data_IF_887229474902
#
_entry.id   IF_887229474902
#
_cell.length_a   1.000
_cell.length_b   1.000
_cell.length_c   1.000
_cell.angle_alpha   90.00
_cell.angle_beta   90.00
_cell.angle_gamma   90.00
#
_symmetry.space_group_name_H-M   'P 1'
#
loop_
_entity.id
_entity.type
_entity.pdbx_description
1 polymer ?
#
# COMPACT_ATOMS: atom_id res chain seq x y z
N UNK A 1 -16.45 -34.03 27.12
CA UNK A 1 -16.75 -32.91 26.18
C UNK A 1 -16.42 -32.77 24.96
N UNK A 2 -16.42 -32.62 23.84
CA UNK A 2 -15.54 -32.94 22.30
C UNK A 2 -15.59 -31.15 22.37
N UNK A 3 -14.26 -30.98 21.82
CA UNK A 3 -14.10 -29.58 21.79
C UNK A 3 -13.61 -29.31 20.55
N UNK A 4 -14.78 -28.65 19.58
CA UNK A 4 -14.06 -28.43 18.21
C UNK A 4 -13.68 -26.37 18.18
N UNK A 5 -12.70 -26.83 17.43
CA UNK A 5 -12.46 -25.56 16.52
C UNK A 5 -12.47 -25.27 15.14
N UNK A 6 -12.87 -24.00 14.47
CA UNK A 6 -12.79 -23.67 13.39
C UNK A 6 -12.41 -21.94 13.14
N UNK A 7 -11.86 -21.97 11.94
CA UNK A 7 -11.83 -20.18 11.65
C UNK A 7 -12.00 -20.00 10.67
N UNK A 8 -12.28 -18.89 10.52
CA UNK A 8 -12.63 -17.82 8.91
C UNK A 8 -12.96 -16.43 9.18
N UNK A 9 -12.42 -15.55 7.90
CA UNK A 9 -13.17 -14.18 8.31
C UNK A 9 -14.35 -13.90 8.66
N UNK A 10 -15.21 -15.11 7.51
CA UNK A 10 -16.96 -14.57 8.23
C UNK A 10 -17.26 -12.91 7.70
N UNK A 11 -16.73 -12.47 6.55
CA UNK A 11 -16.82 -11.43 6.10
C UNK A 11 -18.09 -11.62 4.98
N UNK A 12 -19.03 -10.57 4.62
CA UNK A 12 -20.31 -10.80 4.10
C UNK A 12 -21.02 -12.16 4.36
N UNK A 13 -21.61 -11.74 5.74
CA UNK A 13 -22.03 -12.98 6.27
C UNK A 13 -23.20 -13.34 5.77
N UNK A 14 -23.33 -15.16 4.81
CA UNK A 14 -24.25 -15.73 4.07
C UNK A 14 -24.28 -16.87 4.65
N UNK A 15 -25.06 -17.67 4.04
CA UNK A 15 -25.77 -19.02 4.37
C UNK A 15 -24.87 -20.34 4.31
N UNK A 16 -23.29 -20.00 3.21
CA UNK A 16 -22.12 -20.41 3.69
C UNK A 16 -20.85 -21.03 4.84
N UNK A 17 -21.21 -19.22 5.43
CA UNK A 17 -20.50 -19.56 6.91
C UNK A 17 -21.69 -20.20 7.51
N UNK A 18 -22.43 -19.69 7.64
CA UNK A 18 -23.85 -20.64 8.52
C UNK A 18 -23.87 -21.82 8.59
N UNK A 19 -23.57 -22.71 7.07
CA UNK A 19 -23.04 -24.06 6.95
C UNK A 19 -22.27 -24.79 7.72
N UNK A 20 -21.08 -23.62 7.46
CA UNK A 20 -19.71 -24.16 7.71
C UNK A 20 -19.94 -24.36 9.82
N UNK A 21 -20.47 -23.48 10.19
CA UNK A 21 -20.28 -23.41 11.86
C UNK A 21 -21.26 -24.05 12.39
N UNK A 22 -22.69 -24.54 11.33
CA UNK A 22 -23.93 -25.75 12.04
C UNK A 22 -23.29 -27.11 12.14
N UNK A 23 -22.24 -27.33 10.96
CA UNK A 23 -21.54 -28.24 10.47
C UNK A 23 -20.33 -28.81 11.68
N UNK A 24 -19.42 -27.67 12.15
CA UNK A 24 -18.58 -27.49 12.84
C UNK A 24 -19.33 -27.88 14.51
N UNK A 25 -20.13 -27.20 14.71
CA UNK A 25 -20.94 -27.78 15.93
C UNK A 25 -21.54 -29.09 16.51
N UNK A 26 -22.19 -29.71 14.96
CA UNK A 26 -22.08 -30.77 14.84
C UNK A 26 -21.12 -32.10 15.45
N UNK A 27 -19.92 -31.69 15.55
CA UNK A 27 -18.42 -32.69 15.30
C UNK A 27 -18.52 -32.84 16.62
N UNK A 28 -18.75 -32.11 17.61
CA UNK A 28 -18.94 -32.07 19.14
C UNK A 28 -19.33 -31.15 19.82
N UNK A 29 -19.21 -30.87 21.39
CA UNK A 29 -19.92 -30.30 22.43
C UNK A 29 -20.01 -28.89 22.28
N UNK A 30 -18.59 -28.77 22.03
CA UNK A 30 -18.21 -27.13 22.43
C UNK A 30 -17.49 -26.73 21.32
N UNK A 31 -17.97 -25.58 20.29
CA UNK A 31 -17.23 -24.86 19.47
C UNK A 31 -16.52 -23.64 19.60
N UNK A 32 -15.62 -23.61 19.47
CA UNK A 32 -14.52 -22.70 19.79
C UNK A 32 -14.69 -22.04 17.45
N UNK A 33 -15.04 -20.64 17.67
CA UNK A 33 -14.67 -20.06 16.37
C UNK A 33 -13.70 -19.08 16.59
N UNK A 34 -13.03 -19.15 15.71
CA UNK A 34 -11.74 -18.32 15.17
C UNK A 34 -11.87 -17.11 14.15
N UNK A 35 -12.22 -15.45 14.61
CA UNK A 35 -12.43 -14.60 13.56
C UNK A 35 -11.03 -14.47 13.41
N UNK A 36 -10.96 -13.92 11.85
CA UNK A 36 -9.45 -13.41 11.71
C UNK A 36 -9.55 -11.67 11.75
N UNK A 37 -8.92 -11.33 12.24
CA UNK A 37 -8.21 -9.81 11.97
C UNK A 37 -7.98 -9.19 11.17
N UNK A 38 -8.21 -7.94 11.15
CA UNK A 38 -8.05 -6.76 10.30
C UNK A 38 -6.77 -6.93 9.63
N UNK A 39 -5.75 -6.53 10.85
CA UNK A 39 -4.60 -6.95 10.27
C UNK A 39 -3.73 -7.48 9.77
N UNK A 40 -4.44 -9.05 10.08
CA UNK A 40 -3.99 -10.27 9.88
C UNK A 40 -4.06 -10.54 8.31
N UNK A 41 -5.83 -10.42 8.08
CA UNK A 41 -6.41 -10.18 6.64
C UNK A 41 -5.39 -9.25 5.73
N UNK A 42 -5.10 -7.96 6.29
CA UNK A 42 -4.26 -7.40 5.62
C UNK A 42 -2.66 -7.87 4.87
N UNK A 43 -2.28 -8.32 6.32
CA UNK A 43 -1.22 -9.10 6.36
C UNK A 43 -0.95 -10.28 4.97
N UNK A 44 -1.82 -10.71 5.07
CA UNK A 44 -2.13 -12.39 4.07
C UNK A 44 -2.33 -11.73 2.78
N UNK A 45 -2.88 -10.92 2.42
CA UNK A 45 -3.22 -10.05 0.93
C UNK A 45 -4.81 -10.33 0.58
N UNK A 46 -5.80 -10.27 2.00
CA UNK A 46 -6.85 -10.44 2.01
C UNK A 46 -7.77 -9.27 2.37
N UNK A 47 -7.07 -8.29 0.91
CA UNK A 47 -7.49 -6.85 1.29
C UNK A 47 -8.96 -6.74 0.81
N UNK A 48 -10.00 -7.02 0.62
CA UNK A 48 -10.90 -7.03 0.31
C UNK A 48 -12.82 -7.74 1.74
N UNK A 49 -12.07 -7.56 2.30
CA UNK A 49 -13.14 -7.48 3.46
C UNK A 49 -13.68 -6.38 4.26
N UNK A 50 -14.97 -6.49 3.91
CA UNK A 50 -15.15 -5.41 4.11
C UNK A 50 -16.34 -5.13 5.31
N UNK A 51 -16.71 -5.98 6.34
CA UNK A 51 -16.87 -6.26 7.44
C UNK A 51 -16.25 -5.83 8.36
N UNK A 52 -16.48 -5.17 9.05
CA UNK A 52 -15.38 -4.80 10.52
C UNK A 52 -15.42 -6.39 10.89
N UNK A 53 -14.77 -6.36 12.13
CA UNK A 53 -13.97 -7.13 12.70
C UNK A 53 -15.45 -7.51 14.21
N UNK A 54 -15.75 -6.55 14.32
CA UNK A 54 -17.21 -5.99 15.47
C UNK A 54 -18.41 -6.63 14.52
N UNK A 55 -18.77 -6.57 13.19
CA UNK A 55 -19.41 -6.80 12.74
C UNK A 55 -19.58 -8.31 12.57
N UNK A 56 -18.59 -8.68 12.05
CA UNK A 56 -18.25 -10.84 11.62
C UNK A 56 -18.11 -11.09 13.15
N UNK A 57 -17.84 -10.88 13.91
CA UNK A 57 -17.96 -11.50 15.11
C UNK A 57 -19.49 -11.39 15.76
N UNK A 58 -20.49 -10.09 15.67
CA UNK A 58 -21.01 -10.23 15.93
C UNK A 58 -22.29 -11.19 14.50
N UNK A 59 -22.04 -11.05 13.66
CA UNK A 59 -22.51 -12.33 12.84
C UNK A 59 -22.38 -13.37 13.48
N UNK A 60 -21.56 -14.04 13.49
CA UNK A 60 -21.02 -15.41 14.18
C UNK A 60 -21.59 -15.63 15.70
N UNK A 61 -21.97 -14.68 16.46
CA UNK A 61 -22.26 -14.84 17.90
C UNK A 61 -23.44 -15.25 17.80
N UNK A 62 -24.62 -14.47 16.68
CA UNK A 62 -25.99 -14.25 16.35
C UNK A 62 -26.36 -16.02 15.84
N UNK A 63 -25.57 -16.60 15.51
CA UNK A 63 -25.98 -17.70 14.88
C UNK A 63 -26.43 -18.63 15.94
N UNK A 64 -25.66 -18.50 17.61
CA UNK A 64 -25.89 -19.60 18.49
C UNK A 64 -25.43 -20.69 18.48
N UNK A 65 -24.09 -20.79 17.18
CA UNK A 65 -23.44 -22.33 17.39
C UNK A 65 -21.99 -21.75 18.41
N UNK A 66 -21.47 -20.81 18.24
CA UNK A 66 -20.17 -20.44 18.67
C UNK A 66 -20.36 -20.67 20.30
N UNK A 67 -19.76 -21.35 21.64
CA UNK A 67 -19.89 -21.24 22.56
C UNK A 67 -18.40 -20.34 23.20
N UNK A 68 -17.41 -20.38 22.28
CA UNK A 68 -16.14 -19.19 22.41
C UNK A 68 -15.99 -18.40 20.99
N UNK A 69 -15.68 -17.53 20.77
CA UNK A 69 -15.31 -16.69 19.83
C UNK A 69 -13.52 -15.80 20.10
N UNK A 70 -13.54 -16.46 19.06
CA UNK A 70 -11.68 -15.93 19.69
C UNK A 70 -11.44 -14.92 18.13
N UNK A 71 -10.01 -14.26 18.52
CA UNK A 71 -9.56 -13.42 17.06
C UNK A 71 -8.44 -14.31 16.88
N UNK A 72 -8.49 -14.17 15.72
CA UNK A 72 -7.14 -14.83 15.05
C UNK A 72 -6.03 -13.75 14.72
N UNK A 73 -5.31 -13.05 15.12
CA UNK A 73 -4.21 -12.43 15.03
C UNK A 73 -2.71 -12.22 14.27
N UNK A 74 -2.37 -13.60 13.93
CA UNK A 74 -1.04 -14.02 13.04
C UNK A 74 -1.30 -15.63 12.62
N UNK A 75 -0.01 -15.62 12.37
CA UNK A 75 0.16 -17.02 11.44
C UNK A 75 0.79 -18.29 12.29
N UNK A 76 0.18 -19.16 12.62
CA UNK A 76 0.45 -20.15 13.23
C UNK A 76 -0.80 -19.88 14.63
N UNK A 77 -1.01 -18.96 14.94
CA UNK A 77 -1.77 -18.92 16.40
C UNK A 77 -2.98 -20.16 16.51
N UNK A 78 -3.25 -20.53 16.01
CA UNK A 78 -4.25 -22.43 15.36
C UNK A 78 -3.33 -23.37 16.51
N UNK A 79 -1.95 -23.55 16.41
CA UNK A 79 -1.38 -24.72 17.27
C UNK A 79 -1.14 -24.08 18.77
N UNK A 80 -1.41 -22.35 18.85
CA UNK A 80 -1.25 -22.18 20.51
C UNK A 80 -3.26 -22.12 21.01
N UNK A 81 -3.46 -22.32 19.95
CA UNK A 81 -5.16 -22.13 20.45
C UNK A 81 -5.71 -23.80 20.45
N UNK A 82 -5.07 -24.90 19.55
CA UNK A 82 -5.70 -25.78 20.06
C UNK A 82 -5.48 -26.51 21.79
N UNK A 83 -3.82 -26.02 22.09
CA UNK A 83 -3.08 -26.36 22.90
C UNK A 83 -3.81 -25.93 24.38
N UNK A 84 -3.97 -24.86 24.43
CA UNK A 84 -4.94 -23.75 24.93
C UNK A 84 -6.12 -23.88 25.31
N UNK A 85 -6.69 -24.53 24.71
CA UNK A 85 -8.13 -24.82 24.80
C UNK A 85 -8.65 -26.39 24.74
N UNK A 86 -7.42 -27.11 24.79
CA UNK A 86 -7.51 -28.53 24.78
C UNK A 86 -8.02 -29.24 23.24
N UNK A 87 -8.44 -28.70 22.12
CA UNK A 87 -8.81 -29.12 21.23
C UNK A 87 -8.90 -30.62 20.81
N UNK A 88 -9.96 -31.07 20.83
CA UNK A 88 -10.03 -32.32 20.11
C UNK A 88 -9.97 -32.44 18.33
N UNK A 89 -10.91 -31.30 17.87
CA UNK A 89 -10.71 -31.73 16.43
C UNK A 89 -11.06 -30.27 15.77
N UNK A 90 -9.89 -30.04 14.72
CA UNK A 90 -10.12 -28.55 13.72
C UNK A 90 -10.92 -28.96 12.55
N UNK A 91 -11.93 -28.10 12.27
CA UNK A 91 -13.03 -28.14 11.43
C UNK A 91 -12.90 -27.54 10.35
N UNK A 92 -12.43 -26.93 9.13
CA UNK A 92 -12.54 -26.71 8.28
C UNK A 92 -12.58 -26.69 6.59
N UNK A 93 -12.77 -25.97 6.01
CA UNK A 93 -13.33 -26.07 4.47
C UNK A 93 -12.69 -26.82 3.54
N UNK A 94 -13.10 -27.60 2.85
CA UNK A 94 -12.03 -28.12 1.71
C UNK A 94 -10.99 -27.37 0.87
N UNK A 95 -11.25 -26.24 0.53
CA UNK A 95 -10.28 -25.54 -0.41
C UNK A 95 -9.07 -25.75 0.37
N UNK A 96 -8.62 -26.20 1.82
CA UNK A 96 -7.91 -25.50 2.65
C UNK A 96 -7.08 -26.79 2.72
N UNK A 97 -7.60 -28.32 1.89
CA UNK A 97 -7.41 -29.60 1.81
C UNK A 97 -5.90 -29.93 1.66
N UNK A 98 -5.19 -30.49 2.67
CA UNK A 98 -3.58 -30.42 2.59
C UNK A 98 -3.28 -29.45 3.16
N UNK A 99 -3.56 -28.21 3.39
CA UNK A 99 -2.85 -26.90 4.21
C UNK A 99 -2.25 -27.53 5.33
N UNK A 100 -3.75 -28.07 6.48
CA UNK A 100 -3.24 -27.79 7.65
C UNK A 100 -3.23 -29.30 8.61
N UNK A 101 -3.07 -30.24 7.68
CA UNK A 101 -2.78 -31.84 8.00
C UNK A 101 -1.72 -31.53 9.33
N UNK A 102 -0.45 -30.92 8.81
CA UNK A 102 0.37 -30.91 10.30
C UNK A 102 -0.01 -30.95 11.06
N UNK A 103 -1.24 -30.18 11.67
CA UNK A 103 -1.85 -29.85 13.19
C UNK A 103 -2.22 -31.18 13.52
N UNK A 104 -2.68 -32.51 12.48
CA UNK A 104 -2.89 -33.73 12.57
C UNK A 104 -2.29 -34.22 13.71
N UNK A 105 -1.06 -33.58 14.45
CA UNK A 105 -0.22 -33.95 15.38
C UNK A 105 -1.04 -33.36 17.07
N UNK A 106 -1.77 -32.42 16.81
CA UNK A 106 -2.18 -31.85 17.84
C UNK A 106 -3.78 -32.11 17.68
N UNK A 107 -4.33 -32.02 17.15
CA UNK A 107 -6.27 -32.63 16.94
C UNK A 107 -6.11 -33.56 15.66
N UNK A 108 -7.71 -33.96 15.81
CA UNK A 108 -8.32 -34.50 14.77
C UNK A 108 -8.40 -33.12 13.46
N UNK A 109 -7.97 -33.24 12.40
CA UNK A 109 -8.15 -32.20 11.01
C UNK A 109 -9.41 -32.81 10.29
N UNK A 110 -10.42 -32.33 10.20
CA UNK A 110 -11.35 -32.26 9.37
C UNK A 110 -11.65 -31.24 8.18
N UNK A 111 -12.00 -31.64 6.69
CA UNK A 111 -12.23 -31.35 6.07
C UNK A 111 -13.66 -30.85 5.66
N UNK A 112 -14.53 -30.00 5.22
CA UNK A 112 -16.03 -30.09 4.71
C UNK A 112 -15.80 -29.35 4.05
N UNK A 113 -17.24 -30.21 2.91
CA UNK A 113 -17.22 -29.75 1.71
C UNK A 113 -18.18 -28.13 1.74
N UNK A 114 -17.50 -27.38 0.85
CA UNK A 114 -18.47 -26.82 0.50
C UNK A 114 -19.95 -25.98 0.18
N UNK A 115 -20.50 -25.58 0.98
CA UNK A 115 -22.20 -24.97 0.33
C UNK A 115 -21.53 -24.56 -1.07
N UNK A 116 -22.10 -25.36 -2.50
CA UNK A 116 -21.69 -25.35 -3.66
C UNK A 116 -22.82 -23.88 -3.83
N UNK A 117 -22.07 -23.19 -5.00
CA UNK A 117 -22.55 -21.75 -5.32
C UNK A 117 -22.74 -20.67 -4.32
N UNK A 118 -22.56 -20.35 -3.42
CA UNK A 118 -22.44 -19.34 -1.93
C UNK A 118 -20.83 -19.34 -1.83
N UNK A 119 -20.15 -18.24 -2.01
CA UNK A 119 -18.68 -17.28 -0.83
C UNK A 119 -19.25 -15.87 -1.13
N UNK A 120 -18.32 -15.24 -0.17
CA UNK A 120 -18.32 -13.71 -0.41
C UNK A 120 -17.43 -12.91 -1.46
N UNK A 121 -16.76 -14.02 -2.42
CA UNK A 121 -16.47 -13.56 -3.67
C UNK A 121 -17.57 -13.14 -4.48
N UNK A 122 -18.51 -14.16 -4.70
CA UNK A 122 -19.54 -13.81 -5.44
C UNK A 122 -20.70 -13.08 -5.10
N UNK A 123 -20.85 -12.79 -3.51
CA UNK A 123 -21.80 -11.95 -3.21
C UNK A 123 -21.02 -10.79 -3.64
N UNK A 124 -19.67 -10.29 -3.47
CA UNK A 124 -19.07 -9.28 -3.59
C UNK A 124 -19.20 -9.06 -4.86
N UNK A 125 -18.97 -9.78 -6.25
CA UNK A 125 -19.50 -9.20 -7.23
C UNK A 125 -20.50 -8.82 -7.75
N UNK A 126 -22.02 -9.49 -6.70
CA UNK A 126 -23.51 -9.15 -7.39
C UNK A 126 -23.72 -8.19 -6.11
N UNK A 127 -23.22 -7.67 -5.56
CA UNK A 127 -23.70 -6.60 -4.13
C UNK A 127 -22.44 -5.69 -4.72
N UNK A 128 -21.39 -5.53 -4.92
CA UNK A 128 -20.94 -4.30 -5.13
C UNK A 128 -20.52 -3.75 -6.05
N UNK A 129 -20.81 -1.76 -6.46
CA UNK A 129 -20.08 -1.07 -7.13
C UNK A 129 -18.67 -1.67 -7.59
N UNK A 130 -18.74 -2.42 -8.54
CA UNK A 130 -17.48 -2.57 -9.42
C UNK A 130 -16.87 -0.75 -9.88
N UNK A 131 -15.70 -0.72 -9.70
CA UNK A 131 -15.00 0.62 -10.41
C UNK A 131 -14.35 0.47 -11.37
N UNK A 132 -14.54 0.58 -12.47
CA UNK A 132 -13.88 0.37 -13.90
C UNK A 132 -11.95 1.12 -13.66
N UNK A 133 -11.43 0.68 -13.35
CA UNK A 133 -10.16 1.32 -13.48
C UNK A 133 -9.44 1.25 -14.72
N UNK A 134 -8.82 2.45 -15.38
CA UNK A 134 -8.46 2.56 -16.81
C UNK A 134 -6.65 2.71 -16.42
N UNK A 135 -5.55 2.50 -17.35
CA UNK A 135 -4.47 3.31 -17.67
C UNK A 135 -4.11 4.28 -18.32
N UNK A 136 -3.11 5.09 -18.11
CA UNK A 136 -2.58 6.03 -19.14
C UNK A 136 -1.28 5.81 -18.87
N UNK A 137 -0.46 5.21 -19.83
CA UNK A 137 0.66 4.78 -20.27
C UNK A 137 1.45 5.31 -21.27
N UNK A 138 2.86 5.55 -21.03
CA UNK A 138 3.58 5.94 -22.33
C UNK A 138 4.27 4.79 -23.21
N UNK A 139 4.47 3.74 -22.32
CA UNK A 139 5.05 2.48 -22.59
C UNK A 139 4.37 1.01 -22.49
N UNK A 140 5.01 0.10 -22.78
CA UNK A 140 4.16 -1.57 -23.21
C UNK A 140 4.98 -2.27 -21.71
N UNK A 141 5.27 -1.38 -20.79
CA UNK A 141 5.95 -2.10 -19.98
C UNK A 141 5.24 -1.84 -18.26
N UNK A 142 4.59 -1.42 -18.59
CA UNK A 142 3.88 -1.12 -17.03
C UNK A 142 2.92 -2.16 -16.57
N UNK A 143 3.68 -3.07 -16.70
CA UNK A 143 2.76 -4.38 -15.72
C UNK A 143 2.13 -4.34 -15.02
N UNK A 144 3.04 -4.11 -13.80
CA UNK A 144 2.38 -3.58 -12.19
C UNK A 144 1.17 -2.99 -12.01
N UNK A 145 0.94 -1.30 -12.83
CA UNK A 145 -0.57 -0.82 -13.23
C UNK A 145 -1.27 -1.59 -13.28
N UNK A 146 -0.76 -3.17 -14.38
CA UNK A 146 -2.27 -3.72 -14.02
C UNK A 146 -2.84 -4.59 -13.36
N UNK A 147 -1.48 -5.53 -12.66
CA UNK A 147 -1.91 -6.91 -12.07
C UNK A 147 -1.94 -6.36 -10.83
N UNK A 148 -1.51 -5.58 -9.91
CA UNK A 148 -1.50 -4.99 -8.85
C UNK A 148 -2.87 -4.49 -8.06
N UNK A 149 -4.20 -3.52 -8.99
CA UNK A 149 -5.18 -3.53 -8.61
C UNK A 149 -6.25 -4.11 -8.82
N UNK A 150 -5.82 -5.41 -9.27
CA UNK A 150 -6.67 -6.87 -9.99
C UNK A 150 -6.55 -7.53 -8.16
N UNK A 151 -5.38 -7.26 -7.02
CA UNK A 151 -5.79 -7.60 -6.14
C UNK A 151 -6.70 -6.96 -4.86
N UNK A 152 -7.59 -5.96 -5.30
CA UNK A 152 -8.43 -5.45 -4.69
C UNK A 152 -9.73 -5.29 -4.76
N UNK A 153 -10.51 -5.54 -3.96
CA UNK A 153 -12.04 -5.89 -4.41
C UNK A 153 -12.48 -4.57 -4.82
N UNK A 154 -13.51 -5.08 -5.69
CA UNK A 154 -14.71 -3.86 -6.69
C UNK A 154 -13.58 -3.20 -7.46
N UNK A 155 -12.52 -3.46 -8.03
CA UNK A 155 -12.11 -2.70 -8.83
C UNK A 155 -11.85 -3.96 -10.04
N UNK A 156 -12.15 -3.53 -11.23
CA UNK A 156 -12.25 -3.91 -12.08
C UNK A 156 -11.72 -3.06 -13.56
N UNK A 157 -10.11 -3.68 -13.83
CA UNK A 157 -9.59 -3.18 -15.09
C UNK A 157 -9.43 -3.46 -16.45
N UNK A 158 -10.40 -2.28 -17.08
CA UNK A 158 -10.81 -2.91 -18.50
C UNK A 158 -9.76 -2.47 -19.65
N UNK A 159 -9.25 -0.92 -19.44
CA UNK A 159 -8.64 -0.22 -20.35
C UNK A 159 -7.50 0.70 -19.82
N UNK A 160 -6.90 0.45 -21.23
CA UNK A 160 -5.69 1.41 -21.39
C UNK A 160 -5.39 2.54 -22.50
N UNK A 161 -5.54 3.65 -21.78
CA UNK A 161 -4.92 5.02 -22.61
C UNK A 161 -3.63 5.16 -23.07
N UNK A 162 -3.03 5.43 -24.58
CA UNK A 162 -1.73 5.97 -24.73
C UNK A 162 -2.06 7.22 -25.90
N UNK A 163 -1.27 8.25 -25.96
CA UNK A 163 -1.29 9.05 -27.27
C UNK A 163 -0.83 8.46 -28.20
N UNK A 164 0.06 7.62 -28.29
CA UNK A 164 0.39 6.64 -29.46
C UNK A 164 -0.32 5.15 -29.36
N UNK A 165 -1.22 4.81 -30.69
CA UNK A 165 -1.75 4.19 -30.90
C UNK A 165 -1.25 2.85 -30.97
N UNK A 166 -0.16 2.87 -31.17
CA UNK A 166 0.79 1.51 -31.48
C UNK A 166 0.94 1.00 -29.96
N UNK A 167 1.36 1.79 -28.70
CA UNK A 167 1.74 1.50 -27.60
C UNK A 167 -0.07 1.37 -26.87
N UNK A 168 -1.17 1.89 -26.95
CA UNK A 168 -2.50 1.35 -26.54
C UNK A 168 -2.74 -0.13 -27.19
N UNK A 169 -2.42 -0.28 -28.31
CA UNK A 169 -2.91 -1.40 -29.04
C UNK A 169 -2.41 -2.86 -28.57
N UNK A 170 -0.86 -2.51 -28.17
CA UNK A 170 0.25 -3.35 -27.96
C UNK A 170 -0.15 -3.29 -26.37
N UNK A 171 0.18 -2.43 -25.34
CA UNK A 171 -0.42 -2.61 -24.38
C UNK A 171 -1.60 -3.49 -23.77
N UNK A 172 -2.71 -3.19 -24.64
CA UNK A 172 -4.20 -3.98 -24.27
C UNK A 172 -3.65 -5.58 -24.59
N UNK A 173 -3.54 -5.69 -25.88
CA UNK A 173 -3.24 -7.12 -26.25
C UNK A 173 -2.46 -7.48 -25.51
N UNK A 174 -1.28 -7.43 -24.58
CA UNK A 174 -0.03 -7.91 -24.06
C UNK A 174 -0.72 -8.13 -22.46
N UNK A 175 -1.69 -7.29 -21.94
CA UNK A 175 -2.11 -7.53 -20.71
C UNK A 175 -4.02 -7.94 -20.67
N UNK A 176 -3.54 -8.65 -21.59
CA UNK A 176 -5.40 -8.92 -21.95
C UNK A 176 -6.59 -7.49 -21.97
N UNK A 177 -6.23 -6.70 -21.89
CA UNK A 177 -7.54 -5.46 -21.56
C UNK A 177 -8.40 -5.40 -23.03
N UNK A 178 -9.87 -4.92 -22.27
CA UNK A 178 -11.03 -5.26 -23.10
C UNK A 178 -11.04 -3.98 -24.45
N UNK A 179 -10.12 -3.05 -24.29
CA UNK A 179 -10.23 -1.81 -25.13
C UNK A 179 -8.96 -0.84 -24.59
N UNK A 180 -7.96 -0.83 -25.89
CA UNK A 180 -7.04 0.21 -25.76
C UNK A 180 -7.33 1.61 -26.58
N UNK A 181 -7.32 2.17 -25.57
CA UNK A 181 -7.85 4.02 -26.27
C UNK A 181 -6.57 4.99 -27.16
N UNK A 182 -6.72 5.27 -27.75
CA UNK A 182 -6.03 6.78 -28.55
C UNK A 182 -6.92 8.21 -28.43
N UNK A 183 -8.29 7.90 -28.14
CA UNK A 183 -8.41 9.27 -27.66
C UNK A 183 -9.16 8.88 -26.19
N UNK A 184 -8.72 10.02 -25.67
CA UNK A 184 -8.59 10.53 -24.14
C UNK A 184 -9.83 10.86 -23.37
N UNK A 185 -10.80 11.81 -23.94
CA UNK A 185 -12.22 11.31 -23.22
C UNK A 185 -12.77 10.36 -23.88
N UNK A 186 -12.54 9.57 -24.90
CA UNK A 186 -13.59 8.40 -24.68
C UNK A 186 -13.16 7.42 -24.17
N UNK A 187 -11.61 7.16 -23.72
CA UNK A 187 -11.28 5.99 -22.26
C UNK A 187 -11.74 7.05 -21.50
N UNK A 188 -11.79 8.10 -21.00
CA UNK A 188 -12.08 8.93 -19.35
C UNK A 188 -13.90 8.50 -19.36
N UNK A 189 -14.91 8.27 -20.60
CA UNK A 189 -15.85 8.08 -20.00
C UNK A 189 -15.82 6.99 -19.91
N UNK A 190 -15.15 5.64 -20.61
CA UNK A 190 -15.15 3.88 -20.25
C UNK A 190 -14.83 3.67 -19.02
N UNK A 191 -14.09 4.52 -17.84
CA UNK A 191 -13.59 4.49 -16.41
C UNK A 191 -14.56 5.51 -15.37
N UNK A 192 -14.06 4.85 -13.68
CA UNK A 192 -14.16 5.35 -13.09
C UNK A 192 -12.92 6.37 -11.89
N UNK A 193 -12.08 5.56 -12.50
CA UNK A 193 -10.59 5.35 -11.46
C UNK A 193 -9.45 5.86 -12.78
N UNK A 194 -8.60 6.25 -12.95
CA UNK A 194 -7.63 6.36 -14.13
C UNK A 194 -6.04 6.77 -12.86
N UNK A 195 -4.76 5.53 -13.23
CA UNK A 195 -4.02 5.56 -13.21
C UNK A 195 -3.26 6.77 -13.80
N UNK A 196 -2.22 7.70 -13.70
CA UNK A 196 -1.93 8.17 -14.74
C UNK A 196 -0.33 7.79 -14.69
N UNK A 197 0.69 7.11 -15.59
CA UNK A 197 1.51 6.74 -15.38
C UNK A 197 2.51 7.12 -17.18
N UNK A 198 2.73 8.14 -16.56
CA UNK A 198 3.09 8.92 -18.17
C UNK A 198 4.50 9.96 -17.73
N UNK A 199 5.66 10.58 -18.40
CA UNK A 199 6.22 11.30 -18.13
C UNK A 199 5.72 12.74 -17.54
N UNK A 200 6.95 13.73 -16.53
CA UNK A 200 5.74 14.03 -16.10
C UNK A 200 6.02 15.74 -16.37
N UNK A 201 5.93 16.23 -17.27
CA UNK A 201 5.58 16.96 -18.27
C UNK A 201 3.93 17.09 -18.94
N UNK A 202 3.56 16.06 -19.18
CA UNK A 202 2.28 15.68 -19.85
C UNK A 202 1.11 15.42 -18.38
N UNK A 203 1.69 14.96 -17.21
CA UNK A 203 0.69 14.64 -16.15
C UNK A 203 0.32 15.44 -15.67
N UNK A 204 0.31 16.79 -15.60
CA UNK A 204 -0.42 17.85 -15.04
C UNK A 204 -2.44 18.18 -15.69
N UNK A 205 -2.01 17.79 -17.34
CA UNK A 205 -2.61 17.76 -18.24
C UNK A 205 -3.60 16.76 -17.91
N UNK A 206 -3.12 15.25 -18.00
CA UNK A 206 -3.80 13.96 -17.94
C UNK A 206 -4.43 14.46 -16.63
N UNK A 207 -4.15 14.51 -15.60
CA UNK A 207 -4.74 14.47 -14.05
C UNK A 207 -6.20 15.64 -13.79
N UNK A 208 -5.65 16.99 -14.46
CA UNK A 208 -6.86 18.02 -14.69
C UNK A 208 -8.12 17.55 -15.35
N UNK A 209 -7.60 17.12 -16.99
CA UNK A 209 -8.90 16.90 -17.56
C UNK A 209 -9.79 15.34 -17.04
N UNK A 210 -8.93 14.05 -16.26
CA UNK A 210 -9.81 13.70 -15.70
C UNK A 210 -10.60 13.51 -14.42
N UNK A 211 -9.62 14.89 -13.74
CA UNK A 211 -10.51 15.53 -12.07
C UNK A 211 -11.68 16.21 -12.95
N UNK A 212 -12.02 17.22 -13.93
CA UNK A 212 -12.95 18.03 -14.38
C UNK A 212 -13.94 16.82 -15.23
N UNK A 213 -13.69 15.79 -15.47
CA UNK A 213 -14.43 15.03 -15.66
C UNK A 213 -15.69 13.67 -14.67
N UNK A 214 -14.89 14.52 -13.28
CA UNK A 214 -15.46 13.48 -11.99
C UNK A 214 -14.37 12.20 -11.75
N UNK A 215 -13.23 12.53 -12.33
CA UNK A 215 -12.83 11.03 -12.33
C UNK A 215 -12.24 10.66 -10.84
N UNK A 216 -11.48 9.55 -10.35
CA UNK A 216 -10.95 9.33 -9.07
C UNK A 216 -9.19 9.36 -9.56
N UNK A 217 -8.45 9.55 -9.42
CA UNK A 217 -7.38 10.03 -10.32
C UNK A 217 -6.06 9.37 -9.10
N UNK A 218 -5.44 8.59 -9.71
CA UNK A 218 -3.74 8.01 -8.84
C UNK A 218 -2.75 8.35 -10.32
N UNK A 219 -1.79 9.47 -9.63
CA UNK A 219 -0.64 9.68 -10.75
C UNK A 219 0.63 9.50 -10.26
N UNK A 220 1.88 8.90 -11.03
CA UNK A 220 3.15 8.80 -10.57
C UNK A 220 3.17 10.26 -9.92
N UNK A 221 4.28 10.37 -9.23
CA UNK A 221 4.70 11.50 -8.31
C UNK A 221 5.99 12.18 -8.84
N UNK A 222 6.08 13.56 -8.64
CA UNK A 222 4.89 14.33 -8.35
C UNK A 222 4.07 15.20 -9.63
N UNK A 223 2.75 15.28 -9.38
CA UNK A 223 1.86 15.75 -10.52
C UNK A 223 2.03 16.60 -11.62
N UNK A 224 3.05 17.77 -10.73
CA UNK A 224 3.75 19.05 -11.04
C UNK A 224 4.39 19.05 -10.57
N UNK A 225 5.57 20.04 -10.96
CA UNK A 225 6.58 20.90 -9.72
C UNK A 225 5.73 22.45 -9.65
N UNK A 226 4.96 22.85 -10.30
CA UNK A 226 4.50 24.07 -9.62
C UNK A 226 3.25 23.78 -8.73
N UNK A 227 3.47 25.00 -7.27
CA UNK A 227 3.08 24.98 -6.72
C UNK A 227 1.54 25.01 -6.65
N UNK A 228 1.44 26.14 -7.38
CA UNK A 228 -0.04 26.77 -8.19
C UNK A 228 -0.85 25.58 -8.88
N UNK A 229 -0.23 24.98 -9.53
CA UNK A 229 -0.91 23.69 -10.65
C UNK A 229 -1.49 22.49 -9.21
N UNK A 230 -0.35 22.23 -8.16
CA UNK A 230 -0.43 21.22 -6.94
C UNK A 230 -1.74 21.77 -6.39
N UNK A 231 -1.62 22.96 -6.01
CA UNK A 231 -3.12 23.90 -5.49
C UNK A 231 -4.04 23.58 -6.03
N UNK A 232 -4.08 23.96 -7.72
CA UNK A 232 -5.21 23.74 -8.19
C UNK A 232 -5.89 22.58 -8.66
N UNK A 233 -5.28 21.66 -8.80
CA UNK A 233 -5.78 20.28 -8.59
C UNK A 233 -6.26 19.66 -7.67
N UNK A 234 -5.49 20.21 -6.20
CA UNK A 234 -6.28 19.45 -5.22
C UNK A 234 -7.60 20.21 -4.55
N UNK A 235 -7.80 21.46 -5.14
CA UNK A 235 -9.27 22.44 -4.65
C UNK A 235 -10.44 21.34 -6.01
N UNK A 236 -9.76 21.24 -7.42
CA UNK A 236 -10.30 20.72 -8.28
C UNK A 236 -10.70 19.26 -7.81
N UNK A 237 -10.06 18.51 -7.57
CA UNK A 237 -10.41 17.03 -6.56
C UNK A 237 -11.26 17.76 -5.10
N UNK A 238 -11.30 18.10 -4.16
CA UNK A 238 -12.18 18.67 -3.52
C UNK A 238 -13.22 19.09 -4.23
N UNK A 239 -13.76 20.10 -5.08
CA UNK A 239 -15.15 20.42 -5.65
C UNK A 239 -15.73 19.64 -6.70
N UNK A 240 -15.10 18.32 -7.08
CA UNK A 240 -15.41 17.52 -7.92
C UNK A 240 -16.11 16.40 -7.02
N UNK A 241 -15.75 16.26 -5.60
CA UNK A 241 -15.94 15.05 -4.57
C UNK A 241 -14.67 14.22 -5.35
N UNK A 242 -14.09 13.59 -5.62
CA UNK A 242 -13.30 12.84 -6.33
C UNK A 242 -11.62 12.72 -5.50
N UNK A 243 -11.51 11.24 -5.33
CA UNK A 243 -9.87 11.06 -4.72
C UNK A 243 -8.58 11.64 -5.77
N UNK A 244 -7.45 12.12 -5.51
CA UNK A 244 -6.32 12.45 -5.94
C UNK A 244 -5.11 11.90 -5.13
N UNK A 245 -3.98 10.79 -5.93
CA UNK A 245 -3.14 10.70 -5.50
C UNK A 245 -1.50 10.19 -5.82
N UNK A 246 -1.07 10.80 -5.27
CA UNK A 246 0.45 11.08 -5.86
C UNK A 246 0.45 9.27 -5.43
N UNK A 247 1.98 8.62 -6.68
CA UNK A 247 1.94 7.61 -6.26
C UNK A 247 3.17 7.20 -5.41
N UNK A 248 2.83 7.57 -4.18
CA UNK A 248 4.31 7.22 -3.26
C UNK A 248 3.71 5.83 -2.63
N UNK A 249 3.62 4.89 -3.09
CA UNK A 249 3.35 3.43 -2.01
C UNK A 249 4.04 3.39 -0.78
N UNK A 250 5.23 3.48 -0.67
CA UNK A 250 5.64 4.11 0.99
C UNK A 250 4.73 4.24 1.93
N UNK A 251 4.23 5.57 1.77
CA UNK A 251 2.79 5.86 2.62
C UNK A 251 1.92 5.26 3.33
N UNK A 252 1.33 4.23 2.20
CA UNK A 252 0.39 3.04 2.60
C UNK A 252 0.78 2.09 3.27
N UNK A 253 1.97 1.82 3.17
CA UNK A 253 2.49 0.46 4.01
C UNK A 253 2.11 0.25 5.41
N UNK A 254 2.04 -0.71 6.14
CA UNK A 254 1.62 -0.59 7.32
C UNK A 254 3.16 -0.85 7.73
N UNK A 255 3.83 -0.92 7.62
CA UNK A 255 5.27 -1.30 8.36
C UNK A 255 5.81 0.58 8.65
N UNK A 256 5.54 1.01 7.43
CA UNK A 256 5.76 2.68 7.27
C UNK A 256 5.09 3.42 8.67
N UNK A 257 3.50 3.26 8.50
CA UNK A 257 2.36 3.43 9.71
C UNK A 257 3.14 3.49 11.12
N UNK A 258 3.55 2.10 11.37
CA UNK A 258 4.45 1.52 12.37
C UNK A 258 5.67 2.69 12.94
N UNK A 259 6.48 2.97 11.77
CA UNK A 259 7.75 3.41 11.68
C UNK A 259 7.45 4.61 12.46
N UNK A 260 6.27 5.28 11.45
CA UNK A 260 6.01 6.94 12.02
C UNK A 260 6.00 6.89 13.54
N UNK A 261 5.46 5.69 13.51
CA UNK A 261 4.59 5.55 15.21
C UNK A 261 5.82 5.83 15.91
N UNK A 262 6.69 4.42 15.85
CA UNK A 262 7.87 4.12 16.58
C UNK A 262 8.93 5.55 16.43
N UNK A 263 9.11 6.33 15.69
CA UNK A 263 9.71 7.02 15.70
C UNK A 263 9.23 8.50 16.28
N UNK A 264 7.93 8.78 16.68
CA UNK A 264 6.96 9.81 16.68
C UNK A 264 6.93 9.73 18.25
N UNK A 265 6.22 8.97 18.48
CA UNK A 265 6.37 8.14 19.93
C UNK A 265 6.70 8.28 21.18
N UNK A 266 7.69 9.08 21.19
CA UNK A 266 9.38 9.31 21.96
C UNK A 266 9.84 8.10 22.72
N UNK A 267 9.31 6.85 21.98
CA UNK A 267 10.27 5.35 21.97
C UNK A 267 11.52 5.55 21.75
N UNK A 268 12.40 6.49 20.67
CA UNK A 268 13.60 7.16 20.56
C UNK A 268 14.66 8.25 20.98
N UNK A 269 13.68 9.23 21.54
CA UNK A 269 14.04 10.66 22.51
C UNK A 269 13.20 11.58 21.27
N UNK A 270 13.45 12.62 21.08
CA UNK A 270 13.60 13.50 19.91
C UNK A 270 14.52 13.13 19.25
N UNK A 271 13.80 13.64 17.56
CA UNK A 271 14.69 13.00 16.95
C UNK A 271 15.77 14.28 16.16
N UNK A 272 16.43 13.79 16.15
CA UNK A 272 18.16 14.36 15.68
C UNK A 272 18.76 13.93 14.52
N UNK A 273 18.87 13.30 13.83
CA UNK A 273 19.26 12.73 12.11
C UNK A 273 18.24 11.86 11.88
N UNK A 274 18.24 12.06 10.71
CA UNK A 274 18.07 10.92 9.12
C UNK A 274 18.81 10.81 8.41
N UNK A 275 18.98 10.18 7.77
CA UNK A 275 20.01 9.51 6.99
C UNK A 275 19.46 8.22 5.95
N UNK A 276 18.66 8.57 4.63
CA UNK A 276 18.75 7.36 3.96
C UNK A 276 19.19 8.12 2.46
N UNK A 277 19.38 6.43 2.05
CA UNK A 277 20.35 6.00 0.25
C UNK A 277 19.44 5.48 -0.60
N UNK A 278 18.93 6.38 -1.35
CA UNK A 278 18.83 5.94 -2.80
C UNK A 278 19.24 5.70 -3.67
N UNK A 279 19.15 4.32 -5.03
CA UNK A 279 19.47 4.08 -5.97
C UNK A 279 18.72 3.59 -7.05
N UNK A 280 18.44 4.40 -8.26
CA UNK A 280 17.60 4.23 -9.49
C UNK A 280 17.87 2.73 -10.00
N UNK A 281 18.89 2.06 -9.88
CA UNK A 281 19.43 0.76 -10.13
C UNK A 281 18.36 0.18 -9.15
N UNK A 282 17.99 0.32 -8.01
CA UNK A 282 17.32 -0.60 -7.39
C UNK A 282 15.55 -0.61 -7.83
N UNK A 283 14.90 0.04 -8.84
CA UNK A 283 13.68 0.39 -9.60
C UNK A 283 13.86 -0.64 -10.71
N UNK A 284 12.73 -0.88 -11.59
CA UNK A 284 12.71 -1.71 -12.57
C UNK A 284 13.50 -0.67 -13.33
N UNK A 285 14.07 -1.37 -14.38
CA UNK A 285 14.68 -0.88 -15.71
C UNK A 285 14.25 -0.20 -16.84
N UNK A 286 12.73 -0.98 -16.91
CA UNK A 286 11.94 -0.48 -17.66
C UNK A 286 11.25 0.79 -17.51
N UNK A 287 11.32 1.13 -16.06
CA UNK A 287 10.36 2.52 -15.39
C UNK A 287 11.72 3.56 -15.87
N UNK A 288 10.61 4.58 -17.08
CA UNK A 288 11.50 5.92 -16.82
C UNK A 288 11.54 6.60 -15.39
N UNK A 289 12.42 6.44 -15.04
CA UNK A 289 12.68 7.77 -13.70
C UNK A 289 13.73 8.73 -14.11
N UNK A 290 13.58 10.41 -13.71
CA UNK A 290 14.33 11.04 -13.84
C UNK A 290 14.88 11.13 -12.36
N UNK A 291 15.85 12.36 -12.07
CA UNK A 291 16.34 12.54 -10.62
C UNK A 291 15.32 13.04 -9.68
N UNK A 292 14.33 13.99 -10.28
CA UNK A 292 13.13 13.99 -9.20
C UNK A 292 11.89 13.12 -8.69
N UNK A 293 11.81 12.33 -9.84
CA UNK A 293 11.28 11.23 -9.49
C UNK A 293 11.31 10.08 -8.65
N UNK A 294 13.05 10.59 -8.59
CA UNK A 294 13.65 9.32 -7.27
C UNK A 294 13.87 9.91 -5.47
N UNK A 295 13.67 11.73 -6.26
CA UNK A 295 14.12 12.57 -4.83
C UNK A 295 12.42 12.87 -4.01
N UNK A 296 12.04 12.56 -4.65
CA UNK A 296 10.30 12.33 -3.90
C UNK A 296 10.27 11.42 -2.89
N UNK A 297 10.66 10.06 -3.30
CA UNK A 297 10.92 9.07 -1.58
C UNK A 297 11.41 9.70 -0.55
N UNK A 298 12.86 10.39 -0.80
CA UNK A 298 13.48 10.79 0.28
C UNK A 298 12.95 12.00 1.04
N UNK A 299 12.70 12.65 0.46
CA UNK A 299 12.24 14.62 0.73
C UNK A 299 10.86 14.15 1.66
N UNK A 300 9.79 13.31 0.82
CA UNK A 300 8.90 13.18 1.55
C UNK A 300 8.63 12.44 2.86
N UNK A 301 9.55 11.51 2.71
CA UNK A 301 10.14 10.54 4.47
C UNK A 301 10.53 11.50 5.03
N UNK A 302 11.40 12.40 4.92
CA UNK A 302 11.76 13.29 5.75
C UNK A 302 11.29 14.10 5.96
N UNK A 303 10.19 14.97 5.82
CA UNK A 303 9.30 15.80 5.84
C UNK A 303 8.12 14.97 7.01
N UNK A 304 7.40 13.84 6.32
CA UNK A 304 7.27 13.41 7.15
C UNK A 304 7.55 12.92 8.56
N UNK A 305 8.72 13.10 8.93
CA UNK A 305 8.88 12.34 10.03
C UNK A 305 9.34 13.55 10.90
N UNK A 306 10.38 14.91 9.95
CA UNK A 306 10.56 15.93 11.36
C UNK A 306 9.67 17.15 10.70
N UNK A 307 8.55 17.17 9.65
CA UNK A 307 7.43 17.91 9.57
C UNK A 307 8.46 19.26 8.61
N UNK A 308 7.55 20.35 8.48
CA UNK A 308 7.72 20.80 6.81
C UNK A 308 8.18 22.44 7.27
N UNK A 309 8.88 22.48 8.68
CA UNK A 309 9.40 23.52 9.12
C UNK A 309 11.06 23.43 9.27
N UNK A 310 11.68 22.99 8.42
CA UNK A 310 13.32 23.42 7.81
C UNK A 310 13.65 24.70 7.81
N UNK A 311 14.91 25.06 8.12
CA UNK A 311 15.61 26.53 8.11
C UNK A 311 16.08 26.20 6.92
N UNK A 312 16.83 25.44 6.26
CA UNK A 312 18.03 25.52 4.83
C UNK A 312 17.72 24.03 4.42
N UNK A 313 18.27 24.23 2.98
CA UNK A 313 17.74 23.09 2.49
C UNK A 313 19.11 23.10 1.07
N UNK A 314 19.81 22.49 0.94
CA UNK A 314 21.15 22.41 0.11
C UNK A 314 21.37 21.25 -0.53
N UNK A 315 21.57 21.22 -2.12
CA UNK A 315 22.35 20.24 -2.70
C UNK A 315 23.35 19.90 -3.18
N UNK A 316 24.18 18.95 -2.81
CA UNK A 316 25.48 18.73 -3.59
C UNK A 316 25.30 17.49 -5.01
N UNK A 317 25.28 18.00 -6.05
CA UNK A 317 25.56 17.14 -7.19
C UNK A 317 27.06 17.06 -7.78
N UNK A 318 27.06 15.59 -8.01
CA UNK A 318 28.40 14.93 -8.76
C UNK A 318 28.05 14.38 -10.02
N UNK A 319 28.97 14.53 -10.64
CA UNK A 319 28.94 14.65 -12.19
C UNK A 319 29.61 13.64 -12.73
N UNK A 320 29.58 13.02 -14.44
CA UNK A 320 30.46 12.73 -14.68
C UNK A 320 31.32 12.94 -15.65
N UNK A 321 32.59 13.02 -16.58
CA UNK A 321 32.87 13.57 -17.67
C UNK A 321 32.20 13.87 -18.52
N UNK A 322 30.66 13.61 -19.04
CA UNK A 322 29.86 14.32 -19.26
C UNK A 322 28.81 14.87 -19.15
N UNK A 323 29.04 15.56 -17.98
CA UNK A 323 28.34 16.55 -17.20
C UNK A 323 26.66 15.83 -16.86
N UNK A 324 26.74 14.20 -16.97
CA UNK A 324 25.38 13.68 -16.30
C UNK A 324 25.55 13.61 -14.66
N UNK A 325 24.54 14.13 -14.44
CA UNK A 325 24.41 13.81 -12.96
C UNK A 325 24.63 12.30 -12.17
N UNK A 326 25.55 12.09 -11.77
CA UNK A 326 25.09 10.64 -11.47
C UNK A 326 25.00 10.00 -9.75
N UNK A 327 25.47 11.22 -8.93
CA UNK A 327 24.82 11.49 -7.64
C UNK A 327 24.76 12.47 -7.13
N UNK A 328 23.83 12.69 -6.09
CA UNK A 328 23.58 13.89 -5.20
C UNK A 328 23.01 13.65 -3.46
N UNK A 329 23.58 14.55 -3.13
CA UNK A 329 23.65 14.59 -1.85
C UNK A 329 22.37 15.87 -1.04
N UNK A 330 20.89 15.78 -0.69
CA UNK A 330 20.84 16.73 0.12
C UNK A 330 21.03 16.63 1.15
N UNK A 331 20.85 17.73 1.80
CA UNK A 331 21.07 18.04 3.41
C UNK A 331 19.99 19.06 4.13
N UNK A 332 19.20 19.12 4.69
CA UNK A 332 18.16 19.90 5.73
C UNK A 332 18.76 20.15 6.73
N UNK A 333 18.17 21.32 7.21
CA UNK A 333 18.49 21.84 8.51
C UNK A 333 16.96 22.00 9.56
N UNK A 334 17.14 21.48 10.69
CA UNK A 334 16.20 22.01 11.32
C UNK A 334 16.77 22.84 12.78
N UNK A 335 15.57 22.88 13.67
CA UNK A 335 16.18 23.65 14.84
C UNK A 335 17.12 22.97 15.55
N UNK A 336 16.57 21.63 15.85
CA UNK A 336 16.93 20.58 16.90
C UNK A 336 17.49 19.33 16.07
N UNK A 337 17.10 19.47 14.33
CA UNK A 337 17.48 17.79 13.90
C UNK A 337 18.61 18.10 12.58
N UNK A 338 18.75 17.41 11.97
CA UNK A 338 19.67 17.45 10.35
C UNK A 338 18.82 16.21 9.77
N UNK A 339 18.99 16.26 8.71
CA UNK A 339 18.67 14.77 7.78
C UNK A 339 19.69 15.17 5.98
N UNK A 340 20.14 14.04 6.02
CA UNK A 340 20.27 13.38 4.70
C UNK A 340 19.66 12.38 4.11
N UNK A 341 19.76 12.92 2.66
CA UNK A 341 19.70 12.19 1.54
C UNK A 341 20.29 11.93 0.53
N UNK A 342 20.50 10.50 0.33
CA UNK A 342 21.65 10.08 -0.76
C UNK A 342 21.19 10.00 -2.08
N UNK A 343 21.50 9.85 -3.21
CA UNK A 343 20.71 9.65 -4.07
C UNK A 343 21.81 9.24 -5.43
N UNK A 344 21.94 8.15 -5.61
CA UNK A 344 22.92 7.65 -6.36
C UNK A 344 21.97 7.44 -7.92
N UNK A 345 22.39 8.24 -8.92
CA UNK A 345 21.34 7.76 -10.06
C UNK A 345 22.00 6.69 -10.95
N UNK A 346 23.62 6.52 -11.04
CA UNK A 346 24.14 5.95 -12.13
C UNK A 346 25.16 5.08 -10.92
N UNK A 347 25.33 5.47 -9.84
CA UNK A 347 25.72 4.50 -8.55
C UNK A 347 24.93 3.98 -7.57
N UNK A 348 25.51 2.95 -7.72
CA UNK A 348 24.64 2.09 -6.40
C UNK A 348 25.33 2.18 -4.77
N UNK A 349 24.17 2.63 -3.77
CA UNK A 349 23.83 2.61 -2.70
C UNK A 349 23.66 1.60 -2.06
N UNK A 350 24.04 1.68 -0.40
CA UNK A 350 23.31 0.58 0.53
C UNK A 350 22.00 0.21 0.06
N UNK A 351 21.21 1.55 -0.15
CA UNK A 351 19.40 1.50 0.17
C UNK A 351 19.41 2.07 1.23
N UNK A 352 19.83 2.27 2.43
CA UNK A 352 19.37 2.16 4.12
C UNK A 352 19.05 3.15 4.18
N UNK A 353 18.20 2.97 5.69
CA UNK A 353 17.93 4.11 6.14
C UNK A 353 17.82 4.24 7.78
N UNK A 354 18.23 5.61 8.24
CA UNK A 354 19.16 5.31 10.03
C UNK A 354 18.16 6.65 10.49
N UNK A 355 17.51 6.08 11.68
CA UNK A 355 16.11 7.86 12.17
C UNK A 355 17.21 7.40 13.63
N UNK A 356 17.62 8.86 14.05
CA UNK A 356 18.86 8.56 15.32
C UNK A 356 17.81 9.69 16.07
N UNK A 357 17.60 9.50 17.51
CA UNK A 357 16.87 10.43 18.03
C UNK A 357 17.94 10.29 19.38
N UNK A 358 17.55 11.54 20.17
CA UNK A 358 18.13 11.15 22.04
C UNK A 358 18.27 10.00 22.44
N UNK A 359 17.17 9.28 22.50
CA UNK A 359 17.36 8.20 23.62
C UNK A 359 17.02 6.78 22.53
N UNK A 360 17.38 6.80 21.37
CA UNK A 360 17.30 5.42 20.45
C UNK A 360 17.80 5.80 19.12
N UNK A 361 17.73 4.49 18.21
CA UNK A 361 17.99 4.69 17.04
C UNK A 361 16.72 3.49 16.14
N UNK A 362 16.39 3.99 14.94
CA UNK A 362 15.63 3.14 13.79
C UNK A 362 16.57 2.91 12.90
N UNK A 363 16.54 1.27 12.22
CA UNK A 363 17.27 1.28 11.47
C UNK A 363 16.24 0.02 10.17
N UNK A 364 16.56 0.19 9.13
CA UNK A 364 15.22 0.29 7.94
C UNK A 364 16.60 -0.08 7.12
N UNK A 365 17.23 -1.67 6.95
CA UNK A 365 17.92 -1.89 5.67
C UNK A 365 17.52 -2.49 4.18
N UNK A 366 18.16 -1.94 3.51
CA UNK A 366 17.79 -1.76 2.02
C UNK A 366 16.47 -1.34 1.59
N UNK A 367 16.47 -1.11 0.86
CA UNK A 367 14.85 -0.70 -0.14
C UNK A 367 13.85 -0.46 0.78
N UNK A 368 14.32 1.15 1.51
CA UNK A 368 13.33 1.59 2.65
C UNK A 368 12.52 2.62 2.51
N UNK A 369 12.25 2.29 1.09
CA UNK A 369 10.83 3.08 -0.17
C UNK A 369 9.49 1.71 -0.11
N UNK A 370 9.94 0.40 0.74
CA UNK A 370 8.83 -0.87 0.20
C UNK A 370 9.45 -1.42 1.47
N UNK A 371 9.94 -1.01 2.67
CA UNK A 371 9.51 -1.65 4.08
C UNK A 371 8.90 -2.34 4.52
N UNK A 372 9.46 -3.54 4.10
CA UNK A 372 8.82 -4.97 5.15
C UNK A 372 9.59 -5.17 6.37
N UNK A 373 10.30 -4.40 7.14
CA UNK A 373 10.56 -4.85 8.60
C UNK A 373 11.49 -3.05 9.07
N UNK A 374 11.85 -3.09 10.35
CA UNK A 374 12.71 -2.11 10.63
C UNK A 374 13.43 -2.70 12.16
N UNK A 375 14.40 -2.02 12.65
CA UNK A 375 14.65 -2.59 14.13
C UNK A 375 15.10 -1.60 14.81
N UNK A 376 14.42 -1.61 15.58
CA UNK A 376 15.00 -0.19 17.00
C UNK A 376 15.45 -0.72 18.13
N UNK A 377 16.20 0.27 18.33
CA UNK A 377 17.18 -0.16 19.74
C UNK A 377 16.91 1.50 20.49
N UNK A 378 16.54 1.07 21.97
CA UNK A 378 16.30 1.95 22.40
C UNK A 378 18.09 2.19 23.40
N UNK A 379 18.78 3.38 24.31
CA UNK A 379 19.82 3.62 24.27
C UNK A 379 20.29 2.56 25.44
N UNK A 380 19.21 1.94 26.44
CA UNK A 380 19.41 0.95 27.93
C UNK A 380 19.24 -0.51 26.94
N UNK A 381 19.03 -0.88 25.51
CA UNK A 381 18.92 -1.75 25.67
C UNK A 381 20.09 -2.54 24.23
N UNK A 382 20.33 -3.60 24.80
CA UNK A 382 21.55 -4.40 24.28
C UNK A 382 21.38 -4.54 22.95
N UNK A 383 20.08 -5.20 22.04
CA UNK A 383 20.17 -5.73 21.32
C UNK A 383 18.85 -4.87 20.38
N UNK A 384 19.02 -4.51 19.26
CA UNK A 384 18.07 -3.89 18.64
C UNK A 384 16.69 -5.12 18.30
N UNK A 385 15.56 -4.44 18.90
CA UNK A 385 14.34 -4.92 18.39
C UNK A 385 13.72 -5.39 16.99
N UNK A 386 13.17 -6.17 16.38
CA UNK A 386 13.24 -6.62 15.34
C UNK A 386 11.71 -6.33 14.46
N UNK A 387 10.81 -5.21 14.16
CA UNK A 387 9.54 -5.09 13.66
C UNK A 387 9.29 -5.79 12.30
N UNK A 388 8.57 -6.98 12.14
CA UNK A 388 8.30 -7.17 10.40
C UNK A 388 6.92 -7.40 10.39
N UNK A 389 6.81 -7.01 9.40
CA UNK A 389 4.86 -6.56 8.66
C UNK A 389 5.40 -7.52 7.01
N UNK A 390 4.22 -7.98 6.62
CA UNK A 390 4.16 -8.65 5.13
C UNK A 390 3.96 -7.11 4.25
N UNK A 391 4.81 -7.67 2.80
CA UNK A 391 4.60 -6.76 2.01
C UNK A 391 4.26 -7.64 1.13
N UNK A 392 3.23 -7.42 -0.05
CA UNK A 392 2.95 -8.22 -1.02
C UNK A 392 3.15 -7.32 -1.90
N UNK A 393 3.35 -7.96 -3.17
CA UNK A 393 3.67 -7.32 -4.51
C UNK A 393 4.58 -5.76 -4.37
N UNK A 394 4.39 -4.85 -4.82
CA UNK A 394 5.11 -3.57 -5.00
C UNK A 394 4.58 -2.27 -3.71
N UNK A 395 3.73 -2.75 -3.05
CA UNK A 395 3.05 -1.27 -2.33
C UNK A 395 1.82 -1.08 -2.88
N UNK A 396 1.50 -0.80 -4.39
CA UNK A 396 0.87 -0.39 -4.99
C UNK A 396 -1.22 -0.67 -5.05
N UNK A 397 -1.11 -2.29 -4.67
CA UNK A 397 -2.50 -2.55 -4.31
C UNK A 397 -2.91 -1.90 -2.54
N UNK A 398 -1.98 -1.18 -1.75
CA UNK A 398 -1.91 -0.67 -0.28
C UNK A 398 -2.78 0.74 -0.79
N UNK A 399 -2.26 1.32 -1.49
CA UNK A 399 -2.54 2.62 -2.11
C UNK A 399 -3.78 2.52 -3.12
N UNK A 400 -4.02 1.55 -3.64
CA UNK A 400 -5.09 1.32 -4.31
C UNK A 400 -6.50 1.19 -3.33
N UNK A 401 -6.01 0.18 -1.97
CA UNK A 401 -7.04 -0.32 -1.51
C UNK A 401 -7.20 1.15 0.01
N UNK A 402 -6.72 1.80 -0.11
CA UNK A 402 -6.69 3.21 0.62
C UNK A 402 -7.65 3.75 0.26
N UNK A 403 -7.56 4.32 -1.45
CA UNK A 403 -8.45 5.05 -1.79
C UNK A 403 -9.85 4.19 -1.74
N UNK A 404 -9.89 3.24 -2.37
CA UNK A 404 -11.15 2.17 -2.27
C UNK A 404 -12.02 2.91 -1.02
N UNK A 405 -11.33 2.67 -0.23
CA UNK A 405 -11.70 3.24 1.08
C UNK A 405 -12.37 4.11 1.62
N UNK A 406 -11.61 5.31 0.59
CA UNK A 406 -12.34 6.35 0.78
C UNK A 406 -13.37 6.78 0.25
N UNK A 407 -13.55 6.18 -1.09
CA UNK A 407 -14.46 5.99 -2.39
C UNK A 407 -15.98 5.73 -2.05
N UNK A 408 -15.72 4.52 -0.89
CA UNK A 408 -16.82 3.62 -0.10
C UNK A 408 -17.64 4.72 0.62
N UNK A 409 -16.70 5.38 1.64
CA UNK A 409 -17.48 5.97 2.64
C UNK A 409 -17.20 7.60 2.47
N UNK A 410 -17.70 8.21 1.27
CA UNK A 410 -17.57 8.57 0.70
C UNK A 410 -17.31 10.13 1.35
N UNK A 411 -15.52 9.66 1.14
CA UNK A 411 -14.34 10.60 1.59
C UNK A 411 -13.39 10.69 0.49
N UNK A 412 -12.89 11.83 0.24
CA UNK A 412 -11.68 12.28 -1.10
C UNK A 412 -10.73 13.15 -0.43
N UNK A 413 -10.30 12.45 0.68
CA UNK A 413 -8.84 13.11 1.47
C UNK A 413 -8.17 11.68 2.37
N UNK A 414 -7.15 11.75 1.96
CA UNK A 414 -6.17 10.57 2.56
C UNK A 414 -5.96 11.60 3.81
N UNK A 415 -5.23 10.60 4.74
CA UNK A 415 -4.62 11.66 6.07
C UNK A 415 -3.08 11.00 5.87
N UNK A 416 -2.64 10.54 4.95
CA UNK A 416 -1.98 9.42 4.51
C UNK A 416 -0.18 10.71 3.79
N UNK A 417 -0.90 11.69 3.11
CA UNK A 417 0.00 12.71 2.88
C UNK A 417 -0.75 13.97 3.19
N UNK A 418 -0.48 14.78 3.86
CA UNK A 418 -1.09 16.13 3.99
C UNK A 418 -0.67 17.11 2.98
N UNK A 419 -1.87 17.93 2.01
CA UNK A 419 -1.52 19.11 1.47
C UNK A 419 -0.24 20.03 1.57
N UNK A 420 0.15 20.76 3.03
CA UNK A 420 1.40 20.86 3.68
C UNK A 420 2.57 20.30 2.94
N UNK A 421 2.86 18.86 3.52
CA UNK A 421 3.58 18.10 3.12
C UNK A 421 4.04 17.82 2.00
N UNK A 422 3.11 17.46 0.95
CA UNK A 422 3.31 17.21 -0.33
C UNK A 422 3.52 19.01 -0.89
N UNK A 423 3.12 20.07 -0.52
CA UNK A 423 3.59 21.30 -1.48
C UNK A 423 5.14 21.73 -1.11
N UNK A 424 5.20 21.51 0.46
CA UNK A 424 6.85 21.18 1.03
C UNK A 424 7.94 20.83 0.09
N UNK A 425 7.06 19.41 -0.65
CA UNK A 425 8.02 18.49 -0.79
C UNK A 425 8.39 18.81 -2.16
N UNK A 426 7.26 19.45 -3.17
CA UNK A 426 7.43 19.90 -4.45
C UNK A 426 8.22 21.14 -4.37
N UNK A 427 8.29 22.27 -3.76
CA UNK A 427 9.05 23.52 -3.73
C UNK A 427 10.67 22.90 -3.20
N UNK A 428 10.45 22.38 -2.54
CA UNK A 428 12.24 21.70 -2.48
C UNK A 428 12.71 20.99 -3.91
N UNK A 429 11.72 20.07 -4.17
CA UNK A 429 12.01 19.15 -5.40
C UNK A 429 12.55 20.44 -6.81
N UNK A 430 11.67 21.24 -6.93
CA UNK A 430 11.40 22.62 -7.89
C UNK A 430 12.84 23.23 -7.72
N UNK A 431 12.95 23.80 -6.66
CA UNK A 431 14.50 24.15 -6.51
C UNK A 431 15.76 23.42 -6.36
N UNK A 432 15.68 22.24 -6.55
CA UNK A 432 16.77 21.37 -6.66
C UNK A 432 16.75 21.28 -8.30
N UNK A 433 15.52 20.87 -8.98
CA UNK A 433 16.04 20.81 -10.48
C UNK A 433 16.34 21.92 -11.00
N UNK A 434 15.89 23.70 -10.34
CA UNK A 434 16.53 24.78 -10.64
C UNK A 434 17.62 24.89 -10.58
N UNK A 435 18.53 24.57 -10.02
CA UNK A 435 19.93 23.93 -9.43
C UNK A 435 20.47 23.04 -10.48
N UNK A 436 20.05 22.16 -10.81
CA UNK A 436 20.73 20.91 -11.72
C UNK A 436 20.31 21.65 -12.98
N UNK A 437 19.33 22.34 -13.44
CA UNK A 437 19.54 22.87 -14.55
C UNK A 437 20.30 24.36 -15.04
N UNK A 438 20.89 24.88 -13.72
CA UNK A 438 21.79 26.10 -13.79
C UNK A 438 22.89 25.80 -13.85
N UNK A 439 23.73 24.66 -12.95
CA UNK A 439 24.37 23.56 -13.38
C UNK A 439 24.74 23.02 -15.06
N UNK A 440 23.99 23.10 -16.02
CA UNK A 440 23.69 22.54 -17.47
C UNK A 440 24.29 23.46 -18.06
N UNK A 441 23.82 24.78 -17.93
CA UNK A 441 23.98 26.04 -18.76
C UNK A 441 25.53 26.10 -18.35
#
# INVERSE_FOLDING_TARGET
MRKVITYGTFDLFHKGHYNILKRAKEEGDYLIVGVTGENYDSERGKLSVQDSLTTRIENVRKTGFADLIIVEEYLGQKIQDIIKYDVDVLVIGSDWKGKFDHLSKYCEVKYLERTKNISSTKIREEEMTNYKFGIVTDTVYDGEAVMEPKHVSGIHLESVYSNDAKIAKDFCNKYELDSGYNNYNDFLNSIDIVYVKTKREDRYKYVKKALNNKKHVICDAPYSLEKKEIKELTELAEKNNVVLYNNITLLYLQAFGQLLWHARSNLIGDLISIKCSISKNEFDKERIMDFTDLAIYPICTIIKLLGTNYKETSCKLVKDDINNVIYSMLMFKYDNAVAIAEIGYDIELEGVMEIIGTNGSILIPHEWWKVGYFKRKSLNEKNYKRYTYNLEGNGFRYLVQDMMDLIRNSRNKSQRLKENELETTVEILSNIQNEILECNK
#
